data_IF_806890378034
#
_entry.id   IF_806890378034
#
_cell.length_a   1.000
_cell.length_b   1.000
_cell.length_c   1.000
_cell.angle_alpha   90.00
_cell.angle_beta   90.00
_cell.angle_gamma   90.00
#
_symmetry.space_group_name_H-M   'P 1'
#
loop_
_entity.id
_entity.type
_entity.pdbx_description
1 polymer ?
#
# COMPACT_ATOMS: atom_id res chain seq x y z
N UNK A 1 7.13 20.60 27.23
CA UNK A 1 6.29 19.11 27.29
C UNK A 1 6.57 18.01 25.85
N UNK A 2 6.74 17.44 25.93
CA UNK A 2 7.06 16.46 24.36
C UNK A 2 5.90 16.40 23.68
N UNK A 3 6.07 16.18 22.44
CA UNK A 3 5.41 15.68 21.23
C UNK A 3 6.27 14.41 20.75
N UNK A 4 5.37 13.47 20.38
CA UNK A 4 5.81 11.85 20.72
C UNK A 4 6.99 11.60 19.77
N UNK A 5 7.71 10.25 19.54
CA UNK A 5 9.03 9.99 18.82
C UNK A 5 7.55 9.14 17.84
N UNK A 6 7.95 8.89 16.47
CA UNK A 6 7.38 8.42 15.59
C UNK A 6 8.53 7.67 15.36
N UNK A 7 8.42 6.20 15.69
CA UNK A 7 9.81 5.66 15.16
C UNK A 7 9.10 4.52 13.62
N UNK A 8 9.76 5.00 12.61
CA UNK A 8 9.61 4.20 11.78
C UNK A 8 10.33 3.22 11.54
N UNK A 9 9.86 2.24 12.28
CA UNK A 9 10.64 0.58 12.13
C UNK A 9 10.39 -0.05 10.79
N UNK A 10 11.25 0.06 10.11
CA UNK A 10 11.43 -0.18 8.79
C UNK A 10 13.00 0.12 8.45
N UNK A 11 13.63 -1.57 8.53
CA UNK A 11 14.86 -1.16 8.17
C UNK A 11 15.16 -1.61 6.71
N UNK A 12 14.38 -0.88 5.55
CA UNK A 12 15.36 -0.90 4.69
C UNK A 12 16.40 0.05 4.47
N UNK A 13 17.21 -0.43 4.59
CA UNK A 13 18.44 0.08 4.19
C UNK A 13 18.05 1.02 3.04
N UNK A 14 18.72 2.17 3.16
CA UNK A 14 18.56 3.36 1.88
C UNK A 14 19.89 2.88 1.00
N UNK A 15 19.64 2.61 -0.04
CA UNK A 15 20.80 2.41 -1.08
C UNK A 15 21.88 4.12 -0.73
N UNK A 16 22.67 4.06 -0.27
CA UNK A 16 23.50 5.35 0.12
C UNK A 16 23.11 5.91 -1.11
N UNK A 17 23.19 7.24 -0.68
CA UNK A 17 22.37 8.74 -1.44
C UNK A 17 23.56 8.47 -2.79
N UNK A 18 22.90 8.32 -4.04
CA UNK A 18 24.22 8.29 -5.31
C UNK A 18 24.67 10.39 -5.13
N UNK A 19 25.99 10.53 -5.55
CA UNK A 19 26.43 11.66 -5.62
C UNK A 19 25.84 12.34 -6.80
N UNK A 20 25.09 13.32 -6.73
CA UNK A 20 24.60 14.55 -7.92
C UNK A 20 23.80 14.26 -8.72
N UNK A 21 22.81 14.92 -9.11
CA UNK A 21 22.07 14.94 -10.32
C UNK A 21 22.56 14.58 -11.35
N UNK A 22 22.37 13.72 -12.06
CA UNK A 22 22.78 13.17 -13.67
C UNK A 22 21.98 14.15 -14.46
N UNK A 23 22.70 14.75 -15.31
CA UNK A 23 22.44 15.33 -16.03
C UNK A 23 22.09 15.09 -17.18
N UNK A 24 20.78 15.25 -17.74
CA UNK A 24 20.29 14.02 -19.25
C UNK A 24 21.22 14.12 -20.22
N UNK A 25 22.48 14.26 -20.17
CA UNK A 25 23.17 14.39 -21.57
C UNK A 25 24.25 12.81 -20.67
N UNK A 26 24.37 12.61 -19.13
CA UNK A 26 25.05 11.50 -19.25
C UNK A 26 24.27 10.15 -19.02
N UNK A 27 22.65 10.67 -19.31
CA UNK A 27 22.35 9.24 -19.38
C UNK A 27 22.71 8.35 -20.64
N UNK A 28 23.17 6.84 -20.46
CA UNK A 28 23.39 5.99 -21.15
C UNK A 28 21.69 5.55 -21.58
N UNK A 29 21.61 5.84 -23.15
CA UNK A 29 20.37 5.08 -23.77
C UNK A 29 20.82 4.10 -24.88
N UNK A 30 21.94 3.81 -24.99
CA UNK A 30 22.54 2.43 -25.72
C UNK A 30 21.48 1.41 -26.33
N UNK A 31 21.10 0.92 -24.78
CA UNK A 31 20.18 -0.61 -24.17
C UNK A 31 18.43 -0.09 -24.65
N UNK A 32 18.26 1.43 -24.51
CA UNK A 32 16.84 1.49 -25.02
C UNK A 32 16.25 2.43 -26.36
N UNK A 33 16.02 1.39 -27.13
CA UNK A 33 16.06 2.04 -28.65
C UNK A 33 14.70 3.35 -28.33
N UNK A 34 14.60 4.52 -29.17
CA UNK A 34 13.30 5.27 -29.16
C UNK A 34 12.30 4.42 -29.55
N UNK A 35 11.28 4.46 -29.08
CA UNK A 35 9.91 4.00 -29.23
C UNK A 35 9.09 4.46 -30.59
N UNK A 36 9.03 3.87 -31.57
CA UNK A 36 8.52 4.07 -32.75
C UNK A 36 6.93 4.67 -32.78
N UNK A 37 6.74 5.71 -33.78
CA UNK A 37 5.10 6.33 -33.29
C UNK A 37 4.16 5.48 -33.48
N UNK A 38 4.33 4.33 -33.95
CA UNK A 38 3.46 3.00 -34.06
C UNK A 38 3.23 2.01 -32.80
N UNK A 39 4.10 2.23 -32.11
CA UNK A 39 4.36 1.39 -30.64
C UNK A 39 3.65 2.52 -29.44
N UNK A 40 3.85 3.99 -29.78
CA UNK A 40 3.19 4.81 -28.76
C UNK A 40 2.08 5.04 -29.24
N UNK A 41 1.79 4.44 -30.52
CA UNK A 41 -0.14 4.52 -31.32
C UNK A 41 -0.41 3.40 -30.31
N UNK A 42 0.35 2.27 -29.76
CA UNK A 42 -0.63 1.32 -29.26
C UNK A 42 -0.66 1.27 -27.82
N UNK A 43 0.43 2.34 -27.51
CA UNK A 43 0.54 2.12 -26.03
C UNK A 43 -0.96 2.54 -25.01
N UNK A 44 -1.44 1.31 -24.65
CA UNK A 44 -2.41 1.43 -23.78
C UNK A 44 -2.52 2.45 -22.33
N UNK A 45 -3.05 3.29 -22.11
CA UNK A 45 -2.67 3.89 -20.60
C UNK A 45 -3.81 3.02 -19.80
N UNK A 46 -2.93 2.43 -19.12
CA UNK A 46 -3.65 1.17 -18.36
C UNK A 46 -4.17 1.71 -16.89
N UNK A 47 -3.33 2.71 -16.21
CA UNK A 47 -3.81 3.50 -15.53
C UNK A 47 -3.66 2.37 -13.98
N UNK A 48 -4.33 2.99 -12.91
CA UNK A 48 -4.49 2.30 -11.81
C UNK A 48 -6.08 1.75 -12.17
N UNK A 49 -6.10 0.23 -12.21
CA UNK A 49 -7.45 -0.10 -12.33
C UNK A 49 -8.23 0.08 -11.64
N UNK A 50 -9.77 0.76 -11.92
CA UNK A 50 -10.51 0.84 -11.42
C UNK A 50 -11.19 -0.07 -10.68
N UNK A 51 -10.91 -0.79 -9.38
CA UNK A 51 -11.23 -1.06 -8.24
C UNK A 51 -12.59 -1.05 -7.77
N UNK A 52 -13.70 -1.36 -9.10
CA UNK A 52 -15.09 -0.87 -8.09
C UNK A 52 -16.30 -0.99 -7.53
N UNK A 53 -15.20 -1.46 -6.27
CA UNK A 53 -15.16 -1.73 -4.75
C UNK A 53 -14.29 -1.20 -3.80
N UNK A 54 -14.14 -0.25 -4.05
CA UNK A 54 -13.10 0.37 -3.32
C UNK A 54 -13.30 0.61 -1.76
N UNK A 55 -12.54 0.14 -0.54
CA UNK A 55 -13.14 0.27 0.70
C UNK A 55 -13.46 1.75 1.15
N UNK A 56 -14.26 2.11 1.84
CA UNK A 56 -14.10 3.65 2.59
C UNK A 56 -12.91 3.37 3.53
N UNK A 57 -12.35 4.73 3.56
CA UNK A 57 -11.86 5.22 4.71
C UNK A 57 -12.72 5.47 6.24
N UNK A 58 -12.80 5.05 7.46
CA UNK A 58 -13.70 5.52 8.40
C UNK A 58 -13.14 5.35 9.15
N UNK A 59 -13.15 7.07 10.30
CA UNK A 59 -12.99 6.69 11.23
C UNK A 59 -13.87 5.81 12.54
N UNK A 60 -13.30 4.62 13.16
CA UNK A 60 -14.38 4.64 14.60
C UNK A 60 -13.31 4.33 15.41
N UNK A 61 -14.02 4.40 17.04
CA UNK A 61 -13.26 3.90 17.90
C UNK A 61 -13.47 2.24 18.26
N UNK A 62 -12.15 1.95 18.86
CA UNK A 62 -11.87 0.48 18.90
C UNK A 62 -11.80 0.15 20.51
N UNK A 63 -11.96 -0.47 21.45
CA UNK A 63 -11.35 -0.67 22.64
C UNK A 63 -10.07 -1.12 22.36
N UNK A 64 -8.72 -0.63 23.27
CA UNK A 64 -7.20 -1.38 22.85
C UNK A 64 -7.18 -2.67 23.05
N UNK A 65 -7.73 -3.39 24.16
CA UNK A 65 -8.00 -4.68 24.07
C UNK A 65 -8.33 -5.67 23.07
N UNK A 66 -9.49 -5.21 22.68
CA UNK A 66 -9.76 -5.91 21.32
C UNK A 66 -8.93 -5.40 20.16
N UNK A 67 -8.37 -4.55 19.49
CA UNK A 67 -7.28 -4.27 18.80
C UNK A 67 -6.44 -4.93 19.04
N UNK A 68 -6.17 -5.52 20.37
CA UNK A 68 -4.55 -6.07 20.16
C UNK A 68 -4.78 -7.61 20.07
N UNK A 69 -6.16 -8.09 20.88
CA UNK A 69 -7.11 -9.61 20.02
C UNK A 69 -6.58 -9.51 18.50
N UNK A 70 -7.16 -8.40 17.86
CA UNK A 70 -7.86 -9.03 16.90
C UNK A 70 -6.49 -9.00 15.59
N UNK A 71 -5.21 -7.86 16.34
CA UNK A 71 -3.78 -7.82 15.86
C UNK A 71 -2.77 -9.45 16.05
N UNK A 72 -3.41 -9.96 17.33
CA UNK A 72 -2.65 -11.31 17.30
C UNK A 72 -3.63 -12.51 16.69
N UNK A 73 -4.67 -12.48 16.37
CA UNK A 73 -5.43 -13.47 15.60
C UNK A 73 -5.18 -13.21 13.83
N UNK A 74 -5.12 -12.13 13.75
CA UNK A 74 -4.37 -11.65 12.58
C UNK A 74 -3.02 -12.13 12.02
N UNK A 75 -1.92 -12.11 12.94
CA UNK A 75 -0.85 -12.51 12.49
C UNK A 75 -0.92 -14.23 13.01
N UNK A 76 -1.94 -14.97 13.28
CA UNK A 76 -2.23 -16.09 13.60
C UNK A 76 -2.45 -16.99 12.13
N UNK A 77 -2.96 -16.10 11.83
CA UNK A 77 -4.12 -16.51 10.16
C UNK A 77 -3.38 -15.82 9.00
N UNK A 78 -2.00 -15.34 9.26
CA UNK A 78 -1.19 -14.64 8.25
C UNK A 78 -1.79 -13.41 7.33
N UNK A 79 -2.74 -13.13 7.90
CA UNK A 79 -3.78 -11.79 6.75
C UNK A 79 -3.33 -9.97 8.26
N UNK A 80 -3.48 -9.05 7.10
CA UNK A 80 -3.81 -7.94 7.58
C UNK A 80 -4.39 -7.94 8.58
N UNK A 81 -4.18 -7.15 9.65
CA UNK A 81 -5.49 -6.95 10.46
C UNK A 81 -6.72 -6.61 10.13
N UNK A 82 -6.82 -5.00 9.22
CA UNK A 82 -7.36 -4.58 8.88
C UNK A 82 -8.55 -5.31 7.61
N UNK A 83 -8.06 -6.15 7.25
CA UNK A 83 -8.66 -7.24 6.26
C UNK A 83 -9.36 -8.36 7.18
N UNK A 84 -8.69 -8.43 8.34
CA UNK A 84 -9.55 -9.30 8.80
C UNK A 84 -10.83 -9.06 10.38
N UNK A 85 -10.32 -7.62 10.33
CA UNK A 85 -11.19 -6.77 10.70
C UNK A 85 -12.56 -6.48 10.33
N UNK A 86 -12.13 -6.23 8.76
CA UNK A 86 -13.26 -6.29 7.31
C UNK A 86 -14.26 -7.07 7.61
N UNK A 87 -13.88 -8.38 7.58
CA UNK A 87 -13.95 -9.57 7.34
C UNK A 87 -15.03 -9.92 8.59
N UNK A 88 -14.35 -9.67 9.82
CA UNK A 88 -15.43 -10.07 10.97
C UNK A 88 -16.39 -9.44 11.05
N UNK A 89 -16.67 -7.95 10.41
CA UNK A 89 -17.77 -7.28 10.18
C UNK A 89 -18.74 -7.25 9.48
N UNK A 90 -18.00 -8.41 7.95
CA UNK A 90 -18.92 -8.80 7.88
C UNK A 90 -19.86 -9.67 7.68
N UNK A 91 -19.33 -10.73 8.61
CA UNK A 91 -19.51 -11.46 9.42
C UNK A 91 -21.02 -11.64 10.16
N UNK A 92 -20.55 -10.92 10.95
CA UNK A 92 -21.52 -9.93 12.14
C UNK A 92 -22.61 -9.45 11.61
N UNK A 93 -22.43 -8.92 10.60
CA UNK A 93 -23.59 -8.15 9.40
C UNK A 93 -24.57 -9.15 9.17
N UNK A 94 -23.73 -10.45 8.14
CA UNK A 94 -24.42 -11.35 7.69
C UNK A 94 -25.37 -12.45 9.04
N UNK A 95 -24.57 -12.69 9.97
CA UNK A 95 -25.25 -13.19 11.01
C UNK A 95 -26.56 -12.42 11.69
N UNK A 96 -26.94 -10.83 11.91
CA UNK A 96 -27.81 -9.86 12.42
C UNK A 96 -29.09 -10.23 11.29
N UNK A 97 -28.72 -10.44 9.88
CA UNK A 97 -29.60 -10.72 9.10
C UNK A 97 -30.38 -11.61 8.53
N UNK A 98 -29.98 -12.81 9.70
CA UNK A 98 -30.61 -14.23 9.77
C UNK A 98 -31.74 -13.90 10.74
#
# INVERSE_FOLDING_TARGET
>A
MARKRSESSAPGVRRGVSDGHMSDKDIDFSDIPESTPEELKRAVRIGRPSTGKAKHMIAFRIAPDLLSRVKTLAVKRHTPYQTLLHELLEDAVKRQRT
#
